data_IF_507233859895
#
_entry.id   IF_507233859895
#
_cell.length_a   1.000
_cell.length_b   1.000
_cell.length_c   1.000
_cell.angle_alpha   90.00
_cell.angle_beta   90.00
_cell.angle_gamma   90.00
#
_symmetry.space_group_name_H-M   'P 1'
#
loop_
_entity.id
_entity.type
_entity.pdbx_description
1 polymer ?
#
# COMPACT_ATOMS: atom_id res chain seq x y z
N UNK A 1 24.85 47.67 -34.99
CA UNK A 1 24.41 46.20 -34.83
C UNK A 1 24.13 46.02 -33.50
N UNK A 2 24.01 46.53 -32.69
CA UNK A 2 23.25 46.14 -30.69
C UNK A 2 21.42 46.37 -30.81
N UNK A 3 20.84 47.00 -32.23
CA UNK A 3 19.41 47.17 -31.79
C UNK A 3 18.45 45.20 -31.92
N UNK A 4 19.05 44.45 -32.61
CA UNK A 4 18.59 43.18 -33.46
C UNK A 4 18.97 42.38 -32.14
N UNK A 5 19.73 42.20 -31.47
CA UNK A 5 20.12 41.26 -30.06
C UNK A 5 19.23 41.93 -28.72
N UNK A 6 18.99 42.84 -28.26
CA UNK A 6 17.38 43.50 -27.79
C UNK A 6 16.57 43.19 -28.00
N UNK A 7 15.92 43.10 -29.20
CA UNK A 7 14.83 42.59 -29.62
C UNK A 7 14.11 41.38 -29.40
N UNK A 8 15.35 40.18 -29.73
CA UNK A 8 15.70 38.99 -29.73
C UNK A 8 15.14 38.35 -28.44
N UNK A 9 16.16 39.12 -27.03
CA UNK A 9 15.65 39.26 -26.13
C UNK A 9 14.33 39.37 -25.46
N UNK A 10 13.85 40.63 -25.32
CA UNK A 10 12.61 40.84 -25.63
C UNK A 10 11.60 39.63 -26.05
N UNK A 11 11.65 39.16 -27.20
CA UNK A 11 10.81 38.33 -27.35
C UNK A 11 10.38 36.95 -27.02
N UNK A 12 11.60 36.25 -26.14
CA UNK A 12 12.22 35.32 -25.25
C UNK A 12 11.04 35.85 -24.14
N UNK A 13 11.88 36.71 -23.73
CA UNK A 13 10.70 37.39 -21.88
C UNK A 13 9.65 37.38 -22.23
N UNK A 14 9.01 37.22 -23.31
CA UNK A 14 7.60 37.58 -23.50
C UNK A 14 7.37 36.47 -23.57
N UNK A 15 8.00 35.26 -24.62
CA UNK A 15 7.54 33.67 -24.86
C UNK A 15 7.48 33.29 -23.15
N UNK A 16 8.39 33.34 -22.19
CA UNK A 16 8.48 33.25 -20.98
C UNK A 16 7.66 33.33 -20.30
N UNK A 17 7.07 35.01 -20.48
CA UNK A 17 5.78 35.76 -19.11
C UNK A 17 4.58 34.66 -19.71
N UNK A 18 4.57 34.44 -21.20
CA UNK A 18 3.02 33.85 -21.44
C UNK A 18 3.26 32.47 -21.00
N UNK A 19 3.81 31.48 -20.70
CA UNK A 19 4.47 30.11 -20.55
C UNK A 19 4.17 29.98 -18.94
N UNK A 20 4.61 31.36 -18.34
CA UNK A 20 4.44 31.23 -16.62
C UNK A 20 2.79 31.36 -16.42
N UNK A 21 2.70 32.06 -16.90
CA UNK A 21 0.96 32.96 -17.18
C UNK A 21 0.26 31.55 -17.46
N UNK A 22 0.69 30.55 -18.04
CA UNK A 22 -0.02 29.55 -18.61
C UNK A 22 -0.03 28.45 -17.39
N UNK A 23 0.89 27.71 -16.49
CA UNK A 23 1.87 27.29 -15.78
C UNK A 23 1.04 27.87 -14.75
N UNK A 24 0.63 28.89 -14.25
CA UNK A 24 -0.30 29.64 -13.32
C UNK A 24 -1.59 29.00 -13.35
N UNK A 25 -2.16 29.53 -14.70
CA UNK A 25 -3.61 29.33 -14.58
C UNK A 25 -3.84 27.42 -14.48
N UNK A 26 -2.81 26.47 -14.92
CA UNK A 26 -2.99 25.28 -14.87
C UNK A 26 -2.95 24.89 -13.44
N UNK A 27 -1.89 25.36 -12.67
CA UNK A 27 -1.60 25.11 -11.02
C UNK A 27 -3.03 25.47 -10.20
N UNK A 28 -4.18 26.76 -10.86
CA UNK A 28 -5.16 27.26 -10.56
C UNK A 28 -6.40 25.93 -10.75
N UNK A 29 -6.30 25.69 -11.67
CA UNK A 29 -7.33 24.75 -11.94
C UNK A 29 -6.93 23.37 -11.04
N UNK A 30 -5.66 22.83 -11.00
CA UNK A 30 -5.59 21.79 -10.40
C UNK A 30 -5.79 22.10 -8.38
N UNK A 31 -5.41 22.80 -8.60
CA UNK A 31 -6.36 23.54 -6.76
C UNK A 31 -7.54 23.48 -6.76
N UNK A 32 -8.59 23.79 -7.65
CA UNK A 32 -10.17 24.13 -7.57
C UNK A 32 -10.67 22.79 -7.48
N UNK A 33 -9.70 21.66 -8.24
CA UNK A 33 -10.23 19.88 -8.42
C UNK A 33 -9.70 19.71 -7.39
N UNK A 34 -9.08 19.59 -6.44
CA UNK A 34 -8.60 19.48 -5.10
C UNK A 34 -9.55 19.75 -4.07
N UNK A 35 -10.15 21.19 -3.93
CA UNK A 35 -11.07 21.00 -3.16
C UNK A 35 -12.55 20.95 -3.54
N UNK A 36 -13.05 20.63 -4.76
CA UNK A 36 -14.52 19.62 -4.70
C UNK A 36 -13.61 18.39 -4.60
N UNK A 37 -12.69 17.93 -4.81
CA UNK A 37 -12.84 16.44 -4.11
C UNK A 37 -12.66 16.18 -2.93
N UNK A 38 -11.98 17.01 -2.33
CA UNK A 38 -12.20 17.42 -0.08
C UNK A 38 -13.59 17.69 0.17
N UNK A 39 -14.46 18.52 -0.68
CA UNK A 39 -16.30 18.73 -0.41
C UNK A 39 -16.89 17.68 -0.68
N UNK A 40 -16.31 16.89 -1.57
CA UNK A 40 -16.94 15.44 -1.77
C UNK A 40 -16.58 14.48 -0.82
N UNK A 41 -15.84 14.56 -0.55
CA UNK A 41 -14.74 13.34 0.83
C UNK A 41 -15.54 13.93 2.02
N UNK A 42 -15.86 15.00 2.33
CA UNK A 42 -16.68 16.21 3.67
C UNK A 42 -17.84 15.51 3.38
N UNK A 43 -18.62 15.78 2.44
CA UNK A 43 -20.28 15.29 2.15
C UNK A 43 -20.62 13.74 2.35
N UNK A 44 -19.38 12.68 2.10
CA UNK A 44 -19.21 11.15 2.26
C UNK A 44 -19.23 11.20 3.61
N UNK A 45 -18.81 11.81 4.44
CA UNK A 45 -18.36 11.94 5.96
C UNK A 45 -19.59 11.72 6.31
N UNK A 46 -19.69 13.21 6.79
CA UNK A 46 -21.26 13.23 6.87
C UNK A 46 -22.25 12.37 7.05
N UNK A 47 -22.68 12.10 5.54
CA UNK A 47 -23.94 10.97 5.00
C UNK A 47 -22.90 9.98 5.92
N UNK A 48 -22.16 9.19 6.35
CA UNK A 48 -21.63 8.00 6.92
C UNK A 48 -22.09 8.60 8.65
N UNK A 49 -21.97 9.76 9.14
CA UNK A 49 -21.82 9.91 10.72
C UNK A 49 -23.57 9.96 10.30
N UNK A 50 -24.23 10.93 9.59
CA UNK A 50 -25.89 10.48 9.96
C UNK A 50 -26.69 9.18 10.00
N UNK A 51 -25.89 8.25 8.74
CA UNK A 51 -26.52 6.89 8.72
C UNK A 51 -25.93 6.00 10.07
N UNK A 52 -24.66 6.31 10.63
CA UNK A 52 -24.65 5.59 12.11
C UNK A 52 -25.81 6.03 13.54
N UNK A 53 -25.84 7.58 13.57
CA UNK A 53 -26.52 8.30 14.16
C UNK A 53 -28.33 7.50 14.30
N UNK A 54 -28.44 7.36 13.34
CA UNK A 54 -30.33 6.49 12.74
C UNK A 54 -30.21 5.25 13.11
N UNK A 55 -29.07 4.65 13.02
CA UNK A 55 -28.72 2.97 13.30
C UNK A 55 -29.13 3.47 14.76
N UNK A 56 -28.41 4.43 16.05
CA UNK A 56 -28.19 4.31 17.31
C UNK A 56 -29.36 4.52 17.56
N UNK A 57 -30.34 5.37 16.86
CA UNK A 57 -31.66 6.07 17.67
C UNK A 57 -32.91 4.52 17.71
N UNK A 58 -32.51 3.61 16.65
CA UNK A 58 -33.12 2.41 16.85
C UNK A 58 -33.05 1.69 17.64
N UNK A 59 -32.34 1.50 18.56
CA UNK A 59 -31.99 1.07 19.39
C UNK A 59 -32.26 0.93 21.04
N UNK A 60 -33.59 0.81 21.29
CA UNK A 60 -34.09 0.62 22.57
C UNK A 60 -33.56 -0.85 23.72
N UNK A 61 -32.82 -0.54 24.39
CA UNK A 61 -32.57 -1.81 25.44
C UNK A 61 -33.63 -2.37 26.70
N UNK A 62 -34.30 -3.31 25.89
CA UNK A 62 -35.43 -3.85 26.85
C UNK A 62 -34.80 -4.63 27.65
N UNK A 63 -34.45 -4.34 28.75
CA UNK A 63 -34.07 -5.21 30.18
C UNK A 63 -35.08 -5.44 30.94
N UNK A 64 -35.24 -6.92 30.98
CA UNK A 64 -35.84 -7.88 32.52
C UNK A 64 -34.78 -8.01 33.30
N UNK A 65 -35.18 -7.12 34.74
CA UNK A 65 -34.79 -7.77 36.18
C UNK A 65 -34.78 -9.31 36.25
N UNK A 66 -34.01 -10.04 37.22
CA UNK A 66 -34.51 -10.53 38.88
C UNK A 66 -33.48 -11.04 39.38
N UNK A 67 -33.28 -11.26 40.67
CA UNK A 67 -32.07 -11.28 40.88
C UNK A 67 -31.98 -12.63 42.16
N UNK A 68 -30.79 -13.40 42.11
CA UNK A 68 -30.08 -13.89 42.92
C UNK A 68 -30.36 -15.60 43.45
N UNK A 69 -29.89 -16.64 43.84
CA UNK A 69 -28.51 -16.60 43.96
C UNK A 69 -27.69 -18.24 43.59
N UNK A 70 -26.48 -18.36 43.93
CA UNK A 70 -25.33 -19.53 43.55
C UNK A 70 -25.73 -20.83 43.96
N UNK A 71 -25.08 -22.40 43.46
CA UNK A 71 -25.25 -23.05 44.19
C UNK A 71 -24.05 -23.97 43.20
N UNK A 72 -22.67 -24.60 43.78
CA UNK A 72 -21.99 -25.18 42.79
C UNK A 72 -22.13 -26.81 43.14
N UNK A 73 -22.35 -27.48 42.04
CA UNK A 73 -21.69 -29.27 41.92
C UNK A 73 -21.18 -29.80 41.14
N UNK A 74 -20.86 -30.28 41.16
CA UNK A 74 -19.78 -31.30 39.81
C UNK A 74 -20.04 -31.99 39.08
N UNK A 75 -19.54 -32.33 38.54
CA UNK A 75 -18.45 -33.18 36.75
C UNK A 75 -19.63 -34.37 36.66
N UNK A 76 -20.33 -34.91 35.47
CA UNK A 76 -19.98 -35.95 34.41
C UNK A 76 -20.62 -35.40 32.97
N UNK A 77 -19.78 -36.68 32.43
CA UNK A 77 -19.66 -36.99 31.00
C UNK A 77 -20.83 -36.82 29.92
N UNK A 78 -20.57 -36.06 28.83
CA UNK A 78 -21.10 -36.37 27.30
C UNK A 78 -22.33 -35.62 27.24
N UNK A 79 -22.10 -35.11 26.02
CA UNK A 79 -23.54 -34.95 24.65
C UNK A 79 -24.31 -34.45 24.72
N UNK A 80 -24.16 -32.87 24.01
CA UNK A 80 -25.07 -32.36 23.23
C UNK A 80 -24.54 -30.72 22.43
N UNK A 81 -24.63 -30.85 21.56
CA UNK A 81 -24.41 -29.46 21.04
C UNK A 81 -25.37 -28.16 21.21
N UNK A 82 -24.85 -26.94 21.78
CA UNK A 82 -26.01 -25.95 21.16
C UNK A 82 -24.49 -24.47 21.49
N UNK A 83 -24.61 -23.66 20.71
CA UNK A 83 -23.72 -22.66 20.28
C UNK A 83 -23.33 -20.99 21.25
N UNK A 84 -22.06 -21.10 21.28
CA UNK A 84 -21.60 -20.19 21.56
C UNK A 84 -21.85 -19.05 20.66
N UNK A 85 -22.92 -17.88 20.86
CA UNK A 85 -23.46 -16.81 19.66
C UNK A 85 -22.81 -15.46 20.81
N UNK A 86 -21.76 -15.23 20.74
CA UNK A 86 -21.19 -13.81 20.99
C UNK A 86 -19.85 -13.50 20.46
N UNK A 87 -19.76 -13.87 19.03
CA UNK A 87 -18.91 -13.52 18.47
C UNK A 87 -19.44 -12.79 16.91
N UNK A 88 -19.06 -11.58 16.68
CA UNK A 88 -19.57 -10.88 15.34
C UNK A 88 -19.10 -12.08 14.06
N UNK A 89 -20.02 -12.16 13.74
CA UNK A 89 -19.27 -12.99 12.18
C UNK A 89 -19.51 -12.70 11.32
N UNK A 90 -18.24 -12.01 11.02
CA UNK A 90 -18.35 -11.01 9.78
C UNK A 90 -18.81 -11.85 8.47
N UNK A 91 -19.55 -11.27 8.23
CA UNK A 91 -20.91 -11.48 7.25
C UNK A 91 -19.88 -11.74 5.79
N UNK A 92 -20.37 -13.24 5.20
CA UNK A 92 -19.30 -13.38 4.24
C UNK A 92 -19.08 -12.48 2.82
N UNK A 93 -20.25 -11.93 2.77
CA UNK A 93 -20.45 -10.88 1.96
C UNK A 93 -19.45 -9.50 1.67
N UNK A 94 -18.78 -9.02 3.21
CA UNK A 94 -18.02 -8.13 3.69
C UNK A 94 -16.34 -8.60 3.16
N UNK A 95 -16.19 -9.85 3.32
CA UNK A 95 -14.83 -10.04 2.55
C UNK A 95 -14.17 -9.81 1.43
N UNK A 96 -13.42 -9.37 0.84
CA UNK A 96 -13.33 -8.57 -0.69
C UNK A 96 -13.29 -10.08 -1.67
N UNK A 97 -13.40 -10.22 -2.76
CA UNK A 97 -13.46 -11.26 -3.23
C UNK A 97 -11.90 -11.86 -3.82
N UNK A 98 -11.94 -13.15 -4.33
CA UNK A 98 -11.00 -13.30 -5.22
C UNK A 98 -9.63 -12.85 -5.90
N UNK A 99 -10.77 -12.34 -6.68
CA UNK A 99 -10.05 -11.58 -7.69
C UNK A 99 -10.11 -9.76 -7.20
N UNK A 100 -9.98 -9.57 -5.95
CA UNK A 100 -9.07 -8.56 -5.19
C UNK A 100 -8.01 -8.64 -4.37
N UNK A 101 -8.08 -9.91 -4.11
CA UNK A 101 -6.39 -10.47 -3.59
C UNK A 101 -5.34 -10.32 -4.23
N UNK A 102 -4.32 -9.92 -4.03
CA UNK A 102 -2.76 -9.85 -4.99
C UNK A 102 -2.73 -11.49 -5.35
N UNK A 103 -2.09 -11.73 -6.03
CA UNK A 103 -1.11 -12.73 -6.55
C UNK A 103 0.44 -13.09 -6.72
N UNK A 104 0.63 -13.89 -6.54
CA UNK A 104 2.26 -14.29 -6.31
C UNK A 104 2.66 -15.12 -7.02
N UNK A 105 3.69 -15.50 -7.89
CA UNK A 105 4.55 -16.24 -8.87
C UNK A 105 5.58 -17.02 -7.86
N UNK A 106 6.42 -15.76 -7.66
CA UNK A 106 7.92 -16.46 -7.30
C UNK A 106 8.94 -16.49 -8.19
N UNK A 107 8.33 -16.08 -9.55
CA UNK A 107 9.48 -15.79 -10.62
C UNK A 107 9.38 -14.28 -10.89
N UNK A 108 10.95 -14.34 -11.70
CA UNK A 108 11.05 -13.08 -11.92
C UNK A 108 11.61 -11.42 -10.63
N UNK A 109 11.31 -10.22 -11.27
CA UNK A 109 11.09 -9.58 -10.24
C UNK A 109 9.99 -9.52 -9.53
N UNK A 110 10.09 -10.26 -8.78
CA UNK A 110 9.03 -10.34 -8.06
C UNK A 110 8.76 -9.77 -6.56
N UNK A 111 8.33 -8.73 -5.88
CA UNK A 111 8.00 -8.20 -4.51
C UNK A 111 7.04 -8.80 -3.66
N UNK A 112 7.84 -9.72 -2.78
CA UNK A 112 7.05 -10.86 -2.02
C UNK A 112 6.77 -9.82 -0.96
N UNK A 113 7.59 -8.89 -0.38
CA UNK A 113 7.01 -8.03 0.73
C UNK A 113 5.79 -7.00 0.55
N UNK A 114 5.77 -6.51 -0.55
CA UNK A 114 4.10 -6.08 -0.98
C UNK A 114 3.00 -7.21 -1.08
N UNK A 115 3.46 -8.13 -1.92
CA UNK A 115 2.51 -9.11 -1.51
C UNK A 115 1.59 -9.36 0.14
N UNK A 116 2.91 -9.75 0.96
CA UNK A 116 2.66 -9.87 2.59
C UNK A 116 1.88 -8.92 3.05
N UNK A 117 2.56 -7.29 2.55
CA UNK A 117 1.77 -6.01 3.48
C UNK A 117 0.22 -5.72 2.54
N UNK A 118 0.42 -6.10 1.63
CA UNK A 118 -1.45 -6.50 0.66
C UNK A 118 -2.34 -7.20 1.71
N UNK A 119 -1.89 -8.67 2.22
CA UNK A 119 -2.55 -9.47 2.92
C UNK A 119 -2.92 -9.03 4.36
N UNK A 120 -1.63 -8.36 4.96
CA UNK A 120 -1.67 -7.68 6.15
C UNK A 120 -3.00 -6.78 6.62
N UNK A 121 -2.97 -5.64 5.21
CA UNK A 121 -3.75 -4.36 5.18
C UNK A 121 -5.07 -5.00 4.97
N UNK A 122 -5.12 -5.52 4.21
CA UNK A 122 -6.76 -6.55 3.90
C UNK A 122 -7.01 -7.51 5.33
N UNK A 123 -6.13 -8.03 6.09
CA UNK A 123 -6.63 -8.52 7.42
C UNK A 123 -6.61 -7.52 8.87
N UNK A 124 -6.62 -6.53 8.25
CA UNK A 124 -6.65 -5.61 9.47
C UNK A 124 -8.37 -4.89 9.17
N UNK A 125 -8.07 -4.28 7.99
CA UNK A 125 -9.13 -3.93 7.63
C UNK A 125 -10.38 -4.42 7.34
N UNK A 126 -10.74 -5.93 7.30
CA UNK A 126 -11.69 -6.49 7.12
C UNK A 126 -11.54 -7.47 8.43
N UNK A 127 -10.73 -7.21 9.71
CA UNK A 127 -10.60 -8.42 10.68
C UNK A 127 -10.60 -9.33 10.38
N UNK A 128 -10.07 -10.11 8.90
CA UNK A 128 -9.88 -11.63 8.64
C UNK A 128 -9.41 -12.22 9.43
N UNK A 129 -10.00 -13.86 9.73
CA UNK A 129 -9.38 -14.34 10.13
C UNK A 129 -8.15 -15.52 9.31
N UNK A 130 -7.09 -16.30 10.30
CA UNK A 130 -6.42 -16.70 9.65
C UNK A 130 -6.75 -17.90 8.93
N UNK A 131 -7.19 -18.65 9.42
CA UNK A 131 -8.30 -19.69 8.50
C UNK A 131 -8.56 -19.03 7.11
N UNK A 132 -9.23 -18.15 7.13
CA UNK A 132 -9.95 -17.51 5.84
C UNK A 132 -8.89 -17.09 5.00
N UNK A 133 -7.76 -16.39 5.44
CA UNK A 133 -5.97 -15.97 5.08
C UNK A 133 -5.89 -17.28 3.92
N UNK A 134 -5.53 -18.90 5.25
CA UNK A 134 -5.22 -20.18 4.73
C UNK A 134 -5.94 -20.67 3.70
N UNK A 135 -7.83 -20.10 3.30
CA UNK A 135 -8.25 -21.09 2.57
C UNK A 135 -7.64 -20.66 1.31
N UNK A 136 -7.05 -19.09 1.47
CA UNK A 136 -7.29 -18.36 -0.11
C UNK A 136 -5.88 -18.67 -0.50
N UNK A 137 -4.63 -18.83 0.21
CA UNK A 137 -3.35 -18.73 -0.09
C UNK A 137 -3.16 -19.53 -1.09
N UNK A 138 -4.08 -20.86 -1.05
CA UNK A 138 -3.82 -21.77 -2.69
C UNK A 138 -4.32 -21.30 -3.91
N UNK A 139 -5.06 -20.44 -3.80
CA UNK A 139 -5.53 -19.71 -5.33
C UNK A 139 -4.24 -18.39 -5.23
N UNK A 140 -3.71 -17.48 -4.30
CA UNK A 140 -3.28 -16.70 -4.89
C UNK A 140 -1.79 -16.62 -5.20
N UNK A 141 -1.44 -18.18 -4.76
CA UNK A 141 -0.33 -18.39 -5.52
C UNK A 141 0.12 -18.96 -6.67
N UNK A 142 0.68 -19.04 -7.78
CA UNK A 142 1.06 -19.07 -9.20
C UNK A 142 2.09 -19.74 -9.57
N UNK A 143 2.41 -20.52 -10.66
CA UNK A 143 3.48 -20.68 -11.13
C UNK A 143 4.08 -21.84 -9.94
N UNK A 144 5.66 -21.48 -9.96
CA UNK A 144 6.58 -22.11 -8.89
C UNK A 144 6.25 -21.55 -7.59
N UNK A 145 5.53 -20.67 -7.17
CA UNK A 145 5.06 -20.41 -5.63
C UNK A 145 3.86 -21.56 -5.51
N UNK A 146 3.05 -21.79 -6.01
CA UNK A 146 2.08 -22.87 -6.10
C UNK A 146 2.37 -23.96 -5.59
N UNK A 147 3.76 -24.45 -6.42
CA UNK A 147 4.14 -25.82 -6.04
C UNK A 147 4.93 -25.73 -4.84
N UNK A 148 5.77 -24.60 -4.78
CA UNK A 148 5.88 -24.72 -3.09
C UNK A 148 5.04 -24.78 -2.33
N UNK A 149 4.26 -23.94 -2.50
CA UNK A 149 3.19 -24.11 -1.28
C UNK A 149 2.65 -25.17 -0.82
N UNK A 150 2.43 -26.02 -2.21
CA UNK A 150 1.06 -27.27 -2.25
C UNK A 150 2.40 -27.88 -1.29
N UNK A 151 3.82 -28.42 -1.62
CA UNK A 151 4.73 -29.61 -0.99
C UNK A 151 4.82 -28.85 0.52
N UNK A 152 5.34 -27.40 0.68
CA UNK A 152 5.30 -26.86 2.39
C UNK A 152 3.66 -27.46 3.09
N UNK A 153 2.52 -27.18 3.15
CA UNK A 153 1.50 -27.58 3.02
C UNK A 153 1.41 -29.09 3.10
N UNK A 154 1.74 -30.13 2.56
CA UNK A 154 1.90 -31.56 2.87
C UNK A 154 2.79 -31.32 3.58
N UNK A 155 4.37 -31.02 4.18
CA UNK A 155 5.45 -31.49 5.18
C UNK A 155 4.90 -30.84 5.88
N UNK A 156 4.40 -29.71 6.42
CA UNK A 156 4.12 -29.06 7.71
C UNK A 156 2.56 -28.99 8.19
N UNK A 157 2.02 -29.13 7.04
CA UNK A 157 0.55 -29.17 7.76
C UNK A 157 -0.20 -27.97 8.25
N UNK A 158 -1.40 -27.66 9.11
CA UNK A 158 -2.00 -26.64 9.03
C UNK A 158 -1.23 -25.44 10.28
N UNK A 159 -0.75 -24.15 9.51
CA UNK A 159 -0.57 -23.11 10.59
C UNK A 159 -1.07 -21.91 10.18
N UNK A 160 -0.73 -20.93 10.90
CA UNK A 160 -1.16 -19.40 10.87
C UNK A 160 -0.60 -18.70 9.91
N UNK A 161 -1.20 -17.33 9.87
CA UNK A 161 -0.06 -16.38 8.66
C UNK A 161 0.57 -15.94 8.73
N UNK A 162 0.82 -15.45 10.76
CA UNK A 162 2.45 -15.63 10.70
C UNK A 162 3.70 -16.44 10.63
N UNK A 163 3.24 -17.42 10.64
CA UNK A 163 3.85 -18.72 10.37
C UNK A 163 4.42 -18.64 8.70
N UNK A 164 3.39 -18.74 7.80
CA UNK A 164 3.39 -18.44 6.45
C UNK A 164 4.44 -17.28 6.23
N UNK A 165 4.10 -16.40 6.50
CA UNK A 165 4.75 -14.88 6.25
C UNK A 165 6.58 -15.00 6.78
N UNK A 166 6.79 -15.48 7.74
CA UNK A 166 7.97 -16.53 7.79
C UNK A 166 8.82 -17.08 7.13
N UNK A 167 8.05 -18.03 6.66
CA UNK A 167 8.57 -19.16 5.35
C UNK A 167 8.73 -18.15 4.02
N UNK A 168 7.54 -17.76 3.91
CA UNK A 168 7.42 -16.85 2.48
C UNK A 168 9.21 -15.66 2.52
N UNK A 169 9.55 -15.05 3.60
CA UNK A 169 10.67 -14.52 3.72
C UNK A 169 11.55 -15.23 3.63
N UNK A 170 11.67 -16.44 4.20
CA UNK A 170 12.65 -17.27 4.16
C UNK A 170 13.64 -17.86 2.55
N UNK A 171 11.67 -18.20 2.06
CA UNK A 171 12.03 -18.56 0.54
C UNK A 171 12.52 -17.55 -0.54
N UNK A 172 11.93 -16.66 -0.74
CA UNK A 172 12.01 -15.50 -1.08
C UNK A 172 13.09 -14.33 -1.08
N UNK A 173 13.39 -14.13 -0.27
CA UNK A 173 14.35 -13.24 0.00
C UNK A 173 16.16 -13.83 0.53
N UNK A 174 16.29 -14.78 -0.46
CA UNK A 174 17.40 -15.24 -0.26
C UNK A 174 18.65 -14.21 -1.08
N UNK A 175 19.76 -14.46 -0.23
CA UNK A 175 20.46 -13.86 -0.97
C UNK A 175 21.22 -13.62 -2.13
N UNK A 176 20.88 -15.26 -2.93
CA UNK A 176 20.91 -14.80 -4.47
C UNK A 176 19.64 -13.86 -5.55
N UNK A 177 18.83 -14.43 -4.60
CA UNK A 177 17.82 -12.87 -4.96
C UNK A 177 18.17 -11.43 -4.68
N UNK A 178 18.34 -11.54 -3.62
CA UNK A 178 18.97 -10.28 -2.94
C UNK A 178 20.06 -9.12 -3.85
N UNK A 179 21.25 -10.19 -4.04
CA UNK A 179 22.13 -9.56 -5.46
C UNK A 179 21.71 -9.57 -6.50
N UNK A 180 21.11 -10.09 -7.10
CA UNK A 180 20.28 -10.12 -8.19
C UNK A 180 19.17 -8.57 -8.64
N UNK A 181 18.66 -8.34 -7.24
CA UNK A 181 17.79 -7.40 -7.37
C UNK A 181 18.19 -5.95 -7.13
N UNK A 182 19.61 -5.85 -6.33
CA UNK A 182 20.49 -5.32 -6.28
C UNK A 182 21.30 -4.68 -7.39
N UNK A 183 22.02 -5.34 -8.28
CA UNK A 183 22.33 -5.34 -9.77
C UNK A 183 21.12 -4.80 -10.33
N UNK A 184 20.06 -5.33 -10.35
CA UNK A 184 19.17 -5.49 -11.83
C UNK A 184 18.79 -3.54 -11.11
N UNK A 185 18.48 -3.07 -10.38
CA UNK A 185 18.95 -1.70 -9.56
C UNK A 185 19.44 -0.86 -9.96
N UNK A 186 20.87 -1.17 -9.89
CA UNK A 186 22.22 -0.52 -10.18
C UNK A 186 22.75 -0.43 -11.80
N UNK A 187 22.31 -1.19 -12.43
CA UNK A 187 22.51 -1.21 -13.71
C UNK A 187 21.04 -0.18 -14.24
N UNK A 188 20.03 -0.08 -13.31
CA UNK A 188 18.65 0.91 -14.35
C UNK A 188 19.21 2.27 -14.05
N UNK A 189 19.32 3.04 -14.96
CA UNK A 189 19.93 4.66 -15.37
C UNK A 189 18.61 4.68 -15.96
N UNK A 190 18.03 6.30 -15.45
CA UNK A 190 16.68 6.24 -16.27
C UNK A 190 17.13 6.96 -17.73
N UNK A 191 16.30 6.77 -18.63
CA UNK A 191 16.18 7.60 -19.55
C UNK A 191 14.83 8.13 -20.71
N UNK A 192 14.89 9.10 -20.98
CA UNK A 192 13.68 10.13 -21.11
C UNK A 192 13.31 9.68 -22.44
N UNK A 193 14.09 9.09 -23.59
CA UNK A 193 13.78 8.38 -24.20
C UNK A 193 13.14 6.94 -24.59
N UNK A 194 13.40 6.21 -23.40
CA UNK A 194 13.00 4.83 -23.37
C UNK A 194 11.78 4.60 -22.33
N UNK A 195 12.06 5.33 -21.42
CA UNK A 195 11.56 5.23 -20.01
C UNK A 195 10.01 6.50 -19.58
N UNK A 196 8.82 5.95 -19.45
CA UNK A 196 7.93 6.75 -18.86
C UNK A 196 8.43 7.12 -16.99
N UNK A 197 8.78 8.39 -16.75
CA UNK A 197 9.10 8.37 -15.38
C UNK A 197 8.38 7.81 -14.36
N UNK A 198 7.08 8.23 -14.60
CA UNK A 198 6.25 7.23 -13.27
C UNK A 198 6.45 6.11 -13.29
N UNK A 199 6.28 5.18 -14.41
CA UNK A 199 6.54 3.45 -14.42
C UNK A 199 7.82 3.17 -13.99
N UNK A 200 9.09 4.11 -14.29
CA UNK A 200 10.06 3.82 -13.88
C UNK A 200 10.62 3.87 -12.75
N UNK A 201 9.78 5.02 -12.05
CA UNK A 201 10.02 5.61 -11.10
C UNK A 201 9.60 4.57 -9.73
N UNK A 202 8.08 4.02 -10.10
CA UNK A 202 7.59 2.84 -9.22
C UNK A 202 8.45 1.87 -9.10
N UNK A 203 8.59 0.96 -10.50
CA UNK A 203 9.82 -0.27 -10.74
C UNK A 203 10.63 0.28 -9.71
N UNK A 204 11.04 1.01 -9.86
CA UNK A 204 12.52 1.15 -8.61
C UNK A 204 12.25 1.35 -7.15
N UNK A 205 11.03 1.62 -7.00
CA UNK A 205 10.72 1.91 -5.40
C UNK A 205 10.09 0.71 -4.93
N UNK A 206 9.26 -0.33 -5.97
CA UNK A 206 9.13 -1.57 -5.63
C UNK A 206 10.54 -2.74 -5.22
N UNK A 207 11.06 -2.61 -5.78
CA UNK A 207 12.40 -2.77 -6.67
C UNK A 207 13.64 -2.63 -4.90
N UNK A 208 14.10 -1.40 -4.34
CA UNK A 208 13.95 -0.71 -3.30
C UNK A 208 13.47 -1.43 -2.08
N UNK A 209 11.67 -1.28 -1.65
CA UNK A 209 11.05 -1.92 -0.74
C UNK A 209 11.16 -3.63 -0.28
N UNK A 210 11.06 -3.75 -2.03
CA UNK A 210 11.52 -5.73 -1.79
C UNK A 210 13.18 -5.87 -1.28
N UNK A 211 13.75 -5.13 -1.34
CA UNK A 211 15.27 -5.01 -0.61
C UNK A 211 15.03 -4.62 0.76
N UNK A 212 14.99 -3.80 1.32
CA UNK A 212 14.74 -3.02 2.61
C UNK A 212 13.47 -2.52 2.92
N UNK A 213 12.67 -3.23 3.48
CA UNK A 213 11.63 -2.93 3.75
C UNK A 213 11.15 -1.67 5.17
N UNK A 214 12.50 -1.26 5.64
CA UNK A 214 12.29 -0.54 6.33
C UNK A 214 13.37 1.10 6.31
N UNK A 215 13.18 0.87 4.88
CA UNK A 215 13.70 2.14 4.45
C UNK A 215 13.01 3.16 3.96
N UNK A 216 13.24 4.39 5.06
CA UNK A 216 12.45 5.52 4.29
C UNK A 216 11.85 5.91 2.92
N UNK A 217 10.99 6.53 2.72
CA UNK A 217 10.12 6.72 1.35
C UNK A 217 11.28 7.91 0.83
N UNK A 218 11.62 8.77 1.89
CA UNK A 218 12.99 9.64 1.45
C UNK A 218 13.97 9.40 1.14
N UNK A 219 14.62 8.34 1.60
CA UNK A 219 15.57 7.45 1.40
C UNK A 219 15.61 6.59 0.13
N UNK A 220 14.48 6.03 0.12
CA UNK A 220 14.41 5.70 -1.79
C UNK A 220 13.96 6.57 -2.63
N UNK A 221 13.50 7.60 -2.34
CA UNK A 221 13.23 8.88 -3.31
C UNK A 221 14.25 9.16 -3.93
N UNK A 222 15.55 9.24 -2.73
CA UNK A 222 17.36 9.67 -3.15
C UNK A 222 17.70 8.52 -3.58
N UNK A 223 17.62 7.50 -3.48
CA UNK A 223 18.71 6.89 -4.32
C UNK A 223 17.97 6.48 -5.63
N UNK A 224 16.69 6.26 -5.68
CA UNK A 224 15.81 6.60 -7.34
C UNK A 224 16.61 8.14 -8.18
N UNK A 225 16.44 8.96 -7.71
CA UNK A 225 16.72 10.18 -7.97
C UNK A 225 18.43 10.42 -8.71
N UNK A 226 19.49 9.53 -7.73
CA UNK A 226 20.99 9.30 -8.23
C UNK A 226 20.83 9.07 -9.64
N UNK A 227 20.06 7.34 -9.73
CA UNK A 227 19.87 6.89 -11.00
C UNK A 227 18.98 7.78 -12.36
N UNK A 228 19.15 8.84 -12.13
CA UNK A 228 18.14 9.64 -13.16
C UNK A 228 19.47 10.93 -14.11
N UNK A 229 20.86 10.92 -13.09
CA UNK A 229 21.82 11.41 -13.48
C UNK A 229 21.87 12.46 -14.13
N UNK A 230 23.09 13.78 -13.76
CA UNK A 230 23.39 14.60 -15.14
C UNK A 230 22.09 16.15 -14.28
N UNK A 231 21.75 16.64 -15.42
CA UNK A 231 20.48 17.98 -15.32
C UNK A 231 19.62 17.45 -14.19
N UNK A 232 18.93 16.39 -14.43
CA UNK A 232 17.38 16.52 -13.60
C UNK A 232 17.86 16.25 -12.15
N UNK A 233 18.75 15.12 -11.50
CA UNK A 233 19.50 15.48 -10.37
C UNK A 233 20.01 16.88 -9.54
N UNK A 234 20.57 17.69 -10.21
CA UNK A 234 20.59 19.09 -10.15
C UNK A 234 19.72 19.82 -10.23
N UNK A 235 18.57 19.54 -11.20
CA UNK A 235 17.88 20.60 -11.22
C UNK A 235 16.51 20.34 -10.22
N UNK A 236 16.45 18.80 -9.11
CA UNK A 236 15.95 18.78 -8.67
C UNK A 236 16.23 18.92 -6.84
N UNK A 237 17.79 19.13 -6.61
CA UNK A 237 18.25 19.15 -5.73
C UNK A 237 18.15 20.98 -5.39
N UNK A 238 17.76 21.66 -6.51
CA UNK A 238 18.02 23.05 -6.11
C UNK A 238 17.02 23.22 -6.21
N UNK A 239 15.82 22.80 -6.46
CA UNK A 239 14.58 23.13 -6.24
C UNK A 239 13.72 22.23 -4.89
N UNK A 240 14.47 21.58 -4.22
CA UNK A 240 14.30 21.40 -3.37
C UNK A 240 14.64 21.81 -1.64
N UNK A 241 13.85 23.01 -1.51
CA UNK A 241 14.25 24.12 -0.18
C UNK A 241 14.72 22.88 0.63
N UNK A 242 16.07 22.62 0.95
CA UNK A 242 16.13 22.26 2.31
C UNK A 242 16.29 23.81 3.34
N UNK A 243 15.60 23.88 4.11
CA UNK A 243 16.37 24.91 5.25
C UNK A 243 17.29 24.82 5.24
N UNK A 244 18.29 25.73 4.93
CA UNK A 244 19.49 25.97 4.90
C UNK A 244 19.47 26.12 6.40
N UNK A 245 20.27 25.39 7.48
CA UNK A 245 20.36 25.23 9.20
C UNK A 245 20.99 26.92 9.14
N UNK A 246 20.28 27.42 9.38
CA UNK A 246 20.96 29.11 10.04
C UNK A 246 20.99 28.56 11.30
N UNK A 247 21.99 27.93 11.59
CA UNK A 247 23.03 28.37 12.94
C UNK A 247 24.01 29.69 13.09
N UNK A 248 22.93 30.99 13.54
CA UNK A 248 23.55 31.80 14.32
C UNK A 248 23.37 31.79 15.74
#
# INVERSE_FOLDING_TARGET
>A
MEDLSILNINDQLRILKDHVLEITKNTNQFATHLEKGESKRQKLKDEIISNVEKIHKNYEPHMPRHSTPLTEEKLSVKGSLTPFLGEDIISAKDIPKLAEWPKFSGEGEYNHIEFIRTIDILQEYFHIPDEIIMGKLHSLFTRNSKKWYDKMRQDHGKHDWAWWKSEMITKWANTSWMFKMENVFESAIFSSEKDKPLTWFFKQKDRLYALNPDMSDTMINMKILRKFGGELEHAIKCRSVEPCSTED
#
